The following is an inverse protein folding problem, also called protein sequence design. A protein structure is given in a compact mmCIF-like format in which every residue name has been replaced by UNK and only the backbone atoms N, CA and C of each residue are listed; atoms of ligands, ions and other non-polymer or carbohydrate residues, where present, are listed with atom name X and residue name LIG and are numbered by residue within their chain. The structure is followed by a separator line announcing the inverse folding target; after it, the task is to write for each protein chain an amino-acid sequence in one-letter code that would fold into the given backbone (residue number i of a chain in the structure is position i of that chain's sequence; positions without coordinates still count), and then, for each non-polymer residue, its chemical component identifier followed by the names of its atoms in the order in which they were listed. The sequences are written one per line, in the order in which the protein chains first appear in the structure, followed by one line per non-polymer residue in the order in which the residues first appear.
data_IF_944176549458
#
_entry.id   IF_944176549458
#
_cell.length_a   1.000
_cell.length_b   1.000
_cell.length_c   1.000
_cell.angle_alpha   90.00
_cell.angle_beta   90.00
_cell.angle_gamma   90.00
#
_symmetry.space_group_name_H-M   'P 1'
#
loop_
_entity.id
_entity.type
_entity.pdbx_description
1 polymer ?
#
# COMPACT_ATOMS: atom_id res chain seq x y z
N UNK A 1 8.85 11.46 20.66
CA UNK A 1 8.05 10.48 19.69
C UNK A 1 7.46 11.63 18.66
N UNK A 2 7.65 11.77 17.53
CA UNK A 2 6.85 13.00 16.85
C UNK A 2 5.32 12.15 16.48
N UNK A 3 4.64 13.36 17.09
CA UNK A 3 3.11 13.55 17.10
C UNK A 3 2.60 12.82 15.63
N UNK A 4 1.82 12.03 15.32
CA UNK A 4 1.21 11.49 13.87
C UNK A 4 -0.25 12.17 13.98
N UNK A 5 -0.98 13.05 12.67
CA UNK A 5 -2.02 13.33 12.41
C UNK A 5 -1.89 13.70 10.78
N UNK A 6 -3.94 12.64 11.22
CA UNK A 6 -4.40 12.74 9.95
C UNK A 6 -4.38 13.97 9.29
N UNK A 7 -4.08 14.34 8.15
CA UNK A 7 -4.18 15.45 7.07
C UNK A 7 -5.77 15.63 6.80
N UNK A 8 -5.79 16.97 6.75
CA UNK A 8 -7.42 17.35 6.82
C UNK A 8 -7.67 16.49 5.37
N UNK A 9 -8.95 16.36 4.90
CA UNK A 9 -9.52 15.38 3.95
C UNK A 9 -10.23 16.48 2.44
N UNK A 10 -9.75 15.87 1.58
CA UNK A 10 -10.40 16.51 0.27
C UNK A 10 -12.29 17.19 0.40
N UNK A 11 -12.58 17.52 -0.76
CA UNK A 11 -14.24 17.60 -0.40
C UNK A 11 -14.48 17.31 -1.96
N UNK A 12 -15.38 17.09 -2.68
CA UNK A 12 -15.37 16.75 -3.63
C UNK A 12 -15.66 18.04 -4.46
N UNK A 13 -15.14 18.55 -6.33
CA UNK A 13 -14.56 19.42 -6.62
C UNK A 13 -13.35 20.11 -6.50
N UNK A 14 -12.74 19.32 -5.28
CA UNK A 14 -11.12 19.92 -5.09
C UNK A 14 -10.03 19.13 -5.92
N UNK A 15 -9.13 19.95 -5.80
CA UNK A 15 -7.98 19.64 -7.15
C UNK A 15 -7.40 18.72 -5.95
N UNK A 16 -6.61 17.61 -6.86
CA UNK A 16 -5.71 16.77 -6.29
C UNK A 16 -4.54 16.42 -6.96
N UNK A 17 -3.13 16.61 -6.58
CA UNK A 17 -2.21 15.88 -7.45
C UNK A 17 -1.80 14.80 -7.75
N UNK A 18 -1.85 13.99 -9.04
CA UNK A 18 -1.32 12.86 -9.64
C UNK A 18 0.40 12.87 -9.59
N UNK A 19 1.34 12.66 -9.12
CA UNK A 19 2.55 12.41 -9.50
C UNK A 19 2.95 10.83 -9.73
N UNK A 20 3.58 10.70 -9.98
CA UNK A 20 4.99 9.86 -10.78
C UNK A 20 6.19 9.28 -9.71
N UNK A 21 6.31 9.47 -8.52
CA UNK A 21 7.41 9.79 -7.48
C UNK A 21 8.43 8.16 -7.63
N UNK A 22 7.72 7.60 -8.47
CA UNK A 22 8.73 6.07 -8.46
C UNK A 22 8.92 5.52 -9.69
N UNK A 23 7.99 5.53 -11.13
CA UNK A 23 7.76 5.30 -12.03
C UNK A 23 6.97 5.96 -13.07
N UNK A 24 7.50 6.46 -14.03
CA UNK A 24 6.57 7.41 -15.03
C UNK A 24 5.76 6.58 -15.90
N UNK A 25 5.16 5.82 -15.70
CA UNK A 25 4.69 4.60 -16.62
C UNK A 25 3.48 5.18 -17.81
N UNK A 26 2.62 6.07 -16.71
CA UNK A 26 1.48 6.49 -17.79
C UNK A 26 1.69 7.20 -18.72
N UNK A 27 2.90 7.36 -19.49
CA UNK A 27 3.67 7.87 -20.35
C UNK A 27 3.88 6.78 -21.31
N UNK A 28 3.86 5.36 -21.25
CA UNK A 28 4.12 4.51 -21.43
C UNK A 28 2.80 3.34 -21.64
N UNK A 29 1.85 3.25 -20.44
CA UNK A 29 0.42 2.54 -21.03
C UNK A 29 -0.20 4.20 -20.33
N UNK A 30 -0.62 4.60 -21.08
CA UNK A 30 -1.89 5.73 -20.56
C UNK A 30 -3.07 5.58 -20.90
N UNK A 31 -3.81 4.24 -21.03
CA UNK A 31 -4.91 3.32 -21.38
C UNK A 31 -5.35 3.30 -19.23
N UNK A 32 -5.30 2.74 -18.91
CA UNK A 32 -4.98 2.53 -17.00
C UNK A 32 -5.02 4.06 -16.84
N UNK A 33 -4.13 4.83 -17.23
CA UNK A 33 -3.80 5.85 -15.99
C UNK A 33 -5.08 6.72 -16.59
N UNK A 34 -5.62 7.00 -17.77
CA UNK A 34 -6.28 7.66 -18.05
C UNK A 34 -8.20 7.57 -17.79
N UNK A 35 -8.14 6.41 -17.51
CA UNK A 35 -9.67 5.59 -17.13
C UNK A 35 -9.12 5.90 -15.72
N UNK A 36 -7.95 5.98 -14.69
CA UNK A 36 -7.95 6.57 -13.20
C UNK A 36 -8.21 7.98 -13.26
N UNK A 37 -7.89 8.69 -13.76
CA UNK A 37 -7.97 9.79 -13.96
C UNK A 37 -9.65 10.41 -14.26
N UNK A 38 -10.05 9.61 -15.23
CA UNK A 38 -11.44 9.43 -15.75
C UNK A 38 -12.27 9.38 -13.95
N UNK A 39 -11.78 7.94 -13.96
CA UNK A 39 -12.59 7.55 -12.16
C UNK A 39 -12.35 9.05 -11.14
N UNK A 40 -11.42 9.52 -10.76
CA UNK A 40 -11.29 10.45 -9.71
C UNK A 40 -12.27 11.99 -10.03
N UNK A 41 -12.36 12.08 -11.41
CA UNK A 41 -13.09 13.22 -11.70
C UNK A 41 -14.85 12.39 -11.64
N UNK A 42 -15.44 11.66 -12.42
CA UNK A 42 -16.53 11.13 -12.16
C UNK A 42 -16.78 10.28 -11.10
N UNK A 43 -16.20 9.06 -10.29
CA UNK A 43 -16.91 8.90 -9.43
C UNK A 43 -16.27 9.30 -8.16
N UNK A 44 -15.25 10.03 -7.90
CA UNK A 44 -15.17 10.56 -6.55
C UNK A 44 -15.47 12.43 -6.67
N UNK A 45 -15.54 12.83 -8.04
CA UNK A 45 -15.89 14.49 -8.19
C UNK A 45 -14.52 15.18 -7.99
N UNK A 46 -13.12 14.76 -7.51
CA UNK A 46 -12.05 15.23 -7.57
C UNK A 46 -11.49 15.71 -9.02
N UNK A 47 -10.43 16.75 -9.09
CA UNK A 47 -10.09 17.51 -10.18
C UNK A 47 -8.65 16.86 -10.14
N UNK A 48 -8.15 15.66 -10.71
CA UNK A 48 -6.62 15.50 -10.85
C UNK A 48 -5.67 16.25 -11.96
N UNK A 49 -4.76 16.95 -11.22
CA UNK A 49 -3.39 17.64 -11.63
C UNK A 49 -2.78 16.87 -12.53
N UNK A 50 -1.64 16.86 -13.31
CA UNK A 50 -0.65 16.11 -13.52
C UNK A 50 0.44 17.06 -13.14
N UNK A 51 1.66 16.24 -13.32
CA UNK A 51 2.82 17.50 -12.99
C UNK A 51 4.02 17.27 -14.19
N UNK A 52 5.22 17.82 -14.17
CA UNK A 52 6.09 17.68 -15.34
C UNK A 52 6.63 16.52 -15.25
N UNK A 53 6.99 15.24 -13.94
CA UNK A 53 7.54 14.19 -13.81
C UNK A 53 6.66 13.23 -14.16
N UNK A 54 4.92 13.79 -14.24
CA UNK A 54 3.92 12.27 -14.30
C UNK A 54 3.91 11.26 -15.11
N UNK A 55 4.41 11.92 -16.40
CA UNK A 55 4.30 10.99 -17.98
C UNK A 55 5.97 10.73 -18.23
N UNK A 56 6.64 11.28 -17.34
CA UNK A 56 8.33 10.83 -18.01
C UNK A 56 9.05 9.45 -16.95
N UNK A 57 8.66 8.37 -18.42
CA UNK A 57 9.95 7.12 -17.69
C UNK A 57 11.55 8.21 -17.80
N UNK A 58 12.08 8.04 -16.76
CA UNK A 58 13.70 7.76 -16.74
C UNK A 58 13.65 9.22 -15.96
N UNK A 59 12.50 10.38 -15.35
CA UNK A 59 12.86 11.19 -14.72
C UNK A 59 13.71 10.90 -13.43
N UNK A 60 14.36 12.01 -13.39
CA UNK A 60 15.77 12.04 -12.69
C UNK A 60 14.84 12.01 -11.20
N UNK A 61 15.52 11.82 -10.07
CA UNK A 61 15.60 11.37 -8.47
C UNK A 61 14.67 13.16 -8.10
N UNK A 62 15.84 14.23 -8.73
CA UNK A 62 15.54 15.42 -8.68
C UNK A 62 13.96 16.03 -9.05
N UNK A 63 13.98 15.62 -10.41
CA UNK A 63 12.71 16.01 -11.16
C UNK A 63 11.28 15.42 -10.28
N UNK A 64 11.58 14.07 -9.82
CA UNK A 64 10.14 13.09 -8.89
C UNK A 64 9.82 14.27 -7.89
N UNK A 65 11.12 14.40 -7.12
CA UNK A 65 11.05 15.05 -5.86
C UNK A 65 10.50 16.61 -6.25
N UNK A 66 10.96 17.21 -7.18
CA UNK A 66 10.49 18.64 -7.32
C UNK A 66 8.84 18.58 -7.30
N UNK A 67 7.81 17.86 -8.31
CA UNK A 67 7.23 17.61 -8.43
C UNK A 67 6.12 17.46 -7.34
N UNK A 68 6.53 16.42 -6.16
CA UNK A 68 6.64 16.33 -4.61
C UNK A 68 6.36 17.30 -4.20
N UNK A 69 7.22 18.19 -4.27
CA UNK A 69 7.38 19.57 -3.44
C UNK A 69 6.50 20.60 -3.64
N UNK A 70 5.74 20.57 -5.13
CA UNK A 70 5.34 21.92 -5.81
C UNK A 70 3.74 20.86 -5.76
N UNK A 71 3.88 19.50 -5.70
CA UNK A 71 1.60 19.13 -4.75
C UNK A 71 1.62 19.60 -3.37
N UNK A 72 3.00 19.34 -2.89
CA UNK A 72 2.56 19.27 -1.18
C UNK A 72 2.86 20.99 -0.97
N UNK A 73 3.34 21.98 -1.56
CA UNK A 73 3.33 23.08 -1.38
C UNK A 73 2.20 24.00 -1.91
N UNK A 74 1.81 23.81 -3.06
CA UNK A 74 0.12 24.06 -3.50
C UNK A 74 -0.82 24.00 -2.28
N UNK A 75 -1.21 25.38 -1.97
CA UNK A 75 -2.30 25.32 -1.13
C UNK A 75 -3.58 24.87 -1.77
N UNK A 76 -3.99 24.94 -2.84
CA UNK A 76 -5.24 24.48 -3.87
C UNK A 76 -4.99 23.27 -4.09
N UNK A 77 -3.80 22.30 -3.93
CA UNK A 77 -4.08 20.93 -3.54
C UNK A 77 -4.30 20.21 -2.71
N UNK A 78 -5.20 19.11 -2.54
CA UNK A 78 -5.72 18.81 -0.84
C UNK A 78 -5.66 17.19 -0.78
N UNK A 79 -5.27 16.49 -1.75
CA UNK A 79 -4.72 15.40 -1.62
C UNK A 79 -3.44 14.79 -2.97
N UNK A 80 -2.53 14.02 -3.03
CA UNK A 80 -1.40 13.29 -3.84
C UNK A 80 -1.54 12.00 -3.82
N UNK A 81 -2.01 11.21 -5.11
CA UNK A 81 -1.98 10.67 -5.52
C UNK A 81 -0.82 9.78 -6.39
N UNK A 82 -0.23 8.76 -6.04
CA UNK A 82 1.38 7.97 -6.60
C UNK A 82 0.27 7.70 -8.07
N UNK A 83 0.94 7.57 -9.12
CA UNK A 83 0.36 7.07 -10.58
C UNK A 83 0.13 5.40 -10.86
N UNK A 84 1.82 5.54 -10.00
CA UNK A 84 1.69 3.67 -10.17
C UNK A 84 3.29 3.57 -9.31
N UNK A 85 3.48 2.32 -8.74
CA UNK A 85 4.61 1.98 -7.88
C UNK A 85 6.01 1.71 -8.57
N UNK A 86 6.90 1.48 -8.25
CA UNK A 86 8.47 1.34 -8.90
C UNK A 86 9.14 0.61 -8.54
N UNK A 87 10.63 1.31 -8.56
CA UNK A 87 11.75 0.33 -7.72
C UNK A 87 12.93 1.08 -7.55
N UNK A 88 12.95 2.41 -7.47
CA UNK A 88 14.08 3.14 -7.32
C UNK A 88 13.55 4.74 -6.65
N UNK A 89 12.19 4.73 -5.97
CA UNK A 89 11.85 5.60 -5.15
C UNK A 89 12.76 6.26 -3.76
N UNK A 90 13.20 5.26 -3.40
CA UNK A 90 14.11 5.43 -2.12
C UNK A 90 15.04 6.72 -2.39
N UNK A 91 15.79 7.10 -3.90
CA UNK A 91 16.33 7.84 -4.20
C UNK A 91 16.26 8.81 -4.18
N UNK A 92 14.95 9.34 -3.89
CA UNK A 92 14.07 10.55 -4.29
C UNK A 92 14.08 10.96 -2.00
N UNK A 93 13.85 10.27 -1.07
CA UNK A 93 13.74 10.39 -0.35
C UNK A 93 14.96 10.93 0.40
N UNK A 94 16.44 11.25 -0.25
CA UNK A 94 17.55 12.12 0.40
C UNK A 94 17.21 13.79 -0.13
N UNK A 95 16.16 13.69 -0.98
CA UNK A 95 16.07 15.05 -1.84
C UNK A 95 14.73 16.05 -1.49
N UNK A 96 13.96 14.95 -0.77
CA UNK A 96 12.76 15.44 0.21
C UNK A 96 12.86 16.58 1.34
N UNK A 97 12.32 17.82 1.15
CA UNK A 97 12.22 19.28 1.97
C UNK A 97 11.24 18.39 3.31
N UNK A 98 11.17 17.46 4.10
CA UNK A 98 10.80 17.75 5.50
C UNK A 98 10.05 18.40 5.59
N UNK A 99 10.55 20.12 6.02
CA UNK A 99 9.87 20.79 6.79
C UNK A 99 8.74 21.18 6.06
N UNK A 100 9.12 21.64 4.65
CA UNK A 100 7.71 21.90 3.41
C UNK A 100 7.07 20.96 3.70
N UNK A 101 6.88 19.72 3.83
CA UNK A 101 5.79 18.83 3.66
C UNK A 101 5.17 18.91 4.89
N UNK A 102 6.12 19.13 6.22
CA UNK A 102 5.59 18.98 7.64
C UNK A 102 4.21 20.14 7.86
N UNK A 103 4.63 21.38 7.04
CA UNK A 103 3.98 22.72 6.58
C UNK A 103 2.85 22.74 6.28
N UNK A 104 2.55 21.82 5.24
CA UNK A 104 1.56 21.56 4.29
C UNK A 104 1.19 20.05 4.32
N UNK A 105 0.79 19.58 4.84
CA UNK A 105 0.42 18.17 5.28
C UNK A 105 -0.68 17.63 4.71
N UNK A 106 -1.30 16.90 3.25
CA UNK A 106 -1.77 15.85 2.67
C UNK A 106 -1.98 14.70 2.51
N UNK A 107 -3.35 14.04 2.75
CA UNK A 107 -3.32 12.84 2.13
C UNK A 107 -2.75 12.58 0.76
N UNK A 108 -1.76 11.08 1.21
CA UNK A 108 -0.99 10.52 0.04
C UNK A 108 -1.50 9.55 -0.09
N UNK A 109 -1.78 8.89 -1.26
CA UNK A 109 -2.46 7.63 -1.69
C UNK A 109 -1.35 6.73 -2.46
N UNK A 110 -1.01 5.38 -2.06
CA UNK A 110 0.02 4.97 -2.69
C UNK A 110 0.53 3.25 -2.82
N UNK A 111 1.05 2.55 -2.92
CA UNK A 111 1.42 0.70 -2.43
C UNK A 111 2.80 1.07 -3.34
N UNK A 112 3.08 -0.44 -3.22
CA UNK A 112 4.70 -0.81 -3.81
C UNK A 112 5.80 -0.01 -3.07
N UNK A 113 6.22 0.24 -4.15
CA UNK A 113 7.43 1.22 -4.11
C UNK A 113 7.23 2.69 -3.46
N UNK A 114 6.23 3.04 -3.35
CA UNK A 114 5.71 4.20 -2.57
C UNK A 114 5.12 4.10 -1.06
N UNK A 115 5.84 2.46 -0.30
CA UNK A 115 6.31 2.17 0.71
C UNK A 115 7.60 2.99 1.27
N UNK A 116 8.67 3.91 0.41
CA UNK A 116 9.17 4.68 0.68
C UNK A 116 8.64 6.18 1.29
N UNK A 117 7.86 6.70 0.56
CA UNK A 117 7.33 7.80 0.95
C UNK A 117 6.33 7.86 2.11
N UNK A 118 5.54 6.85 1.87
CA UNK A 118 4.80 6.21 3.32
C UNK A 118 5.51 6.43 4.74
N UNK A 119 6.40 5.50 4.75
CA UNK A 119 7.37 5.60 5.95
C UNK A 119 8.07 7.19 6.23
N UNK A 120 8.42 7.76 4.98
CA UNK A 120 8.89 8.78 4.97
C UNK A 120 7.57 9.98 5.20
N UNK A 121 6.47 9.63 5.19
CA UNK A 121 5.51 10.86 6.07
C UNK A 121 4.94 10.66 7.20
N UNK A 122 4.80 9.34 8.15
CA UNK A 122 4.89 8.91 9.02
C UNK A 122 5.78 9.68 9.81
N UNK A 123 7.44 9.04 9.29
CA UNK A 123 8.16 10.22 10.48
C UNK A 123 8.47 11.57 10.30
N UNK A 124 7.07 11.91 9.27
CA UNK A 124 7.08 13.48 9.62
C UNK A 124 5.94 13.42 9.91
N UNK A 125 5.14 13.11 10.79
CA UNK A 125 4.42 13.14 11.65
C UNK A 125 2.84 12.91 10.62
N UNK A 126 2.88 12.76 9.47
CA UNK A 126 1.43 12.60 8.60
C UNK A 126 1.10 11.35 8.29
N UNK A 127 -0.33 11.05 8.64
CA UNK A 127 -0.94 9.64 8.43
C UNK A 127 -1.25 9.60 6.87
N UNK A 128 -0.38 9.05 5.89
CA UNK A 128 -0.69 8.22 4.86
C UNK A 128 -1.79 7.59 4.67
N UNK A 129 -1.83 7.11 2.91
CA UNK A 129 -2.86 6.12 2.86
C UNK A 129 -2.05 4.95 2.02
N UNK A 130 -1.94 3.85 2.37
CA UNK A 130 -1.07 2.41 1.46
C UNK A 130 -2.55 2.15 0.36
N UNK A 131 -2.63 1.73 -1.06
CA UNK A 131 -3.51 1.97 -1.23
C UNK A 131 -4.05 2.77 -2.44
N UNK A 132 -4.87 2.46 -3.59
CA UNK A 132 -5.49 3.21 -4.17
C UNK A 132 -4.31 4.42 -5.20
N UNK A 133 -3.49 3.43 -6.12
CA UNK A 133 -2.91 3.41 -7.26
C UNK A 133 -3.71 3.82 -8.33
N UNK A 134 -3.10 5.18 -9.11
CA UNK A 134 -3.77 5.72 -10.24
C UNK A 134 -4.31 4.21 -11.35
N UNK A 135 -3.35 4.07 -11.67
CA UNK A 135 -3.19 3.13 -12.86
C UNK A 135 -3.66 1.71 -12.53
N UNK A 136 -3.39 1.05 -11.39
CA UNK A 136 -3.55 -0.26 -10.76
C UNK A 136 -4.85 -0.04 -10.47
N UNK A 137 -5.35 0.21 -8.99
CA UNK A 137 -7.07 0.25 -8.83
C UNK A 137 -7.82 1.20 -9.24
N UNK A 138 -7.14 2.18 -9.44
CA UNK A 138 -8.09 3.27 -10.41
C UNK A 138 -8.36 3.03 -11.89
N UNK A 139 -7.26 2.63 -12.54
CA UNK A 139 -7.01 1.95 -13.75
C UNK A 139 -7.46 1.06 -14.16
N UNK A 140 -8.34 -0.19 -13.45
CA UNK A 140 -8.81 -1.57 -13.19
C UNK A 140 -9.57 -1.56 -14.59
N UNK A 141 -9.22 -2.27 -15.76
CA UNK A 141 -10.79 -2.38 -16.29
C UNK A 141 -12.17 -3.20 -15.86
N UNK A 142 -12.81 -2.81 -16.56
CA UNK A 142 -14.38 -2.45 -16.00
C UNK A 142 -14.69 -1.41 -14.68
N UNK A 143 -15.57 -2.15 -14.01
CA UNK A 143 -15.91 -1.14 -12.84
C UNK A 143 -14.79 -1.26 -12.02
N UNK A 144 -14.75 -0.64 -10.83
CA UNK A 144 -13.93 -0.27 -9.88
C UNK A 144 -14.35 -1.56 -8.54
N UNK A 145 -13.35 -2.55 -7.85
CA UNK A 145 -13.74 -3.32 -7.20
C UNK A 145 -15.20 -2.77 -6.07
N UNK A 146 -15.96 -3.34 -5.82
CA UNK A 146 -17.05 -2.46 -4.84
C UNK A 146 -15.96 -2.09 -3.33
N UNK A 147 -15.12 -3.43 -2.74
CA UNK A 147 -14.27 -3.02 -1.59
C UNK A 147 -13.22 -1.96 -1.92
N UNK A 148 -12.46 -1.72 -3.17
CA UNK A 148 -11.58 -0.99 -3.38
C UNK A 148 -12.38 0.60 -3.08
N UNK A 149 -13.53 0.51 -3.56
CA UNK A 149 -14.19 1.87 -4.40
C UNK A 149 -14.88 2.49 -3.12
N UNK A 150 -15.03 1.72 -1.56
CA UNK A 150 -15.88 1.47 -0.61
C UNK A 150 -14.57 2.43 0.30
N UNK A 151 -13.71 1.53 0.30
CA UNK A 151 -12.46 1.85 1.09
C UNK A 151 -11.76 3.01 0.79
N UNK A 152 -11.52 3.43 -0.35
CA UNK A 152 -10.95 4.80 -1.02
C UNK A 152 -12.33 5.98 -0.67
N UNK A 153 -13.42 5.80 -0.94
CA UNK A 153 -14.27 6.61 -0.77
C UNK A 153 -14.46 7.20 0.94
N UNK A 154 -14.46 6.31 1.74
CA UNK A 154 -14.25 6.74 3.03
C UNK A 154 -13.08 7.11 3.93
N UNK A 155 -11.61 6.31 3.03
CA UNK A 155 -10.50 7.44 3.14
C UNK A 155 -10.44 9.19 2.60
N UNK A 156 -10.63 9.38 1.74
CA UNK A 156 -11.12 10.49 1.04
C UNK A 156 -11.96 11.30 1.62
N UNK A 157 -13.32 10.78 2.29
CA UNK A 157 -14.17 12.15 2.61
C UNK A 157 -15.04 11.74 3.68
N UNK A 158 -14.55 10.76 4.74
CA UNK A 158 -15.09 10.38 5.65
C UNK A 158 -14.06 10.02 6.95
N UNK A 159 -14.20 11.21 8.14
CA UNK A 159 -13.05 10.90 9.35
C UNK A 159 -13.98 9.83 10.13
N UNK A 160 -13.33 9.06 10.83
CA UNK A 160 -13.70 8.40 11.82
C UNK A 160 -13.26 6.47 11.29
N UNK A 161 -13.97 5.78 11.81
CA UNK A 161 -13.86 4.43 12.53
C UNK A 161 -14.46 3.83 10.49
N UNK A 162 -14.05 2.44 10.57
CA UNK A 162 -14.23 2.29 9.00
C UNK A 162 -14.06 0.56 9.10
N UNK A 163 -14.72 -0.22 9.04
CA UNK A 163 -14.89 -2.12 9.04
C UNK A 163 -14.40 -2.60 7.57
N UNK A 164 -13.13 -2.87 7.24
CA UNK A 164 -12.78 -3.01 6.64
C UNK A 164 -13.14 -4.91 6.78
N UNK A 165 -13.23 -5.31 5.17
CA UNK A 165 -14.08 -6.74 4.73
C UNK A 165 -13.81 -7.21 3.91
N UNK A 166 -13.17 -8.32 4.00
CA UNK A 166 -12.80 -9.27 2.90
C UNK A 166 -13.16 -9.48 1.87
N UNK A 167 -12.61 -9.85 0.75
CA UNK A 167 -13.40 -10.01 -0.94
C UNK A 167 -14.11 -11.07 -0.84
N UNK A 168 -14.86 -11.39 -1.50
CA UNK A 168 -15.85 -12.49 -2.04
C UNK A 168 -14.92 -13.19 -2.86
N UNK A 169 -14.99 -12.18 -3.97
CA UNK A 169 -13.79 -12.73 -4.96
C UNK A 169 -12.84 -12.04 -5.05
N UNK A 170 -11.85 -12.54 -5.97
CA UNK A 170 -10.58 -11.81 -6.42
C UNK A 170 -9.81 -12.12 -7.41
N UNK A 171 -8.76 -11.58 -7.97
CA UNK A 171 -7.73 -11.74 -9.15
C UNK A 171 -6.33 -11.49 -8.50
N UNK A 172 -5.75 -11.86 -9.38
CA UNK A 172 -4.37 -11.83 -9.27
C UNK A 172 -3.45 -11.48 -10.45
N UNK A 173 -4.41 -11.72 -11.52
CA UNK A 173 -3.78 -11.98 -13.19
C UNK A 173 -3.66 -10.49 -13.95
N UNK A 174 -2.80 -10.59 -14.09
CA UNK A 174 -2.19 -9.32 -14.93
C UNK A 174 -2.86 -9.44 -16.34
N UNK A 175 -3.09 -8.44 -16.54
CA UNK A 175 -3.29 -7.98 -18.07
C UNK A 175 -2.66 -7.48 -19.05
N UNK A 176 -2.44 -6.83 -20.06
CA UNK A 176 -1.52 -6.31 -21.42
C UNK A 176 -2.51 -4.90 -21.11
N UNK A 177 -1.23 -4.17 -20.18
CA UNK A 177 -1.99 -2.56 -20.47
C UNK A 177 -1.75 -1.98 -21.97
N UNK A 178 -1.11 -2.33 -22.77
CA UNK A 178 -1.03 -2.12 -24.23
C UNK A 178 -1.96 -2.28 -25.18
N UNK A 179 -2.94 -3.13 -25.07
CA UNK A 179 -3.85 -4.21 -25.60
C UNK A 179 -4.92 -3.39 -25.18
N UNK A 180 -5.97 -2.29 -26.03
CA UNK A 180 -7.39 -2.00 -25.59
C UNK A 180 -8.12 -2.73 -25.53
N UNK A 181 -8.35 -4.02 -25.86
CA UNK A 181 -9.31 -4.88 -25.74
C UNK A 181 -9.22 -5.48 -24.37
N UNK A 182 -7.66 -5.02 -23.51
CA UNK A 182 -8.03 -5.53 -22.10
C UNK A 182 -8.90 -4.36 -21.06
N UNK A 183 -9.39 -3.42 -21.98
CA UNK A 183 -10.61 -2.95 -20.46
C UNK A 183 -11.95 -2.47 -21.25
N UNK A 184 -12.34 -3.65 -22.48
CA UNK A 184 -13.57 -4.18 -22.94
C UNK A 184 -14.33 -4.98 -22.00
N UNK A 185 -13.26 -5.57 -21.02
CA UNK A 185 -13.92 -6.82 -20.51
C UNK A 185 -13.28 -6.48 -18.83
N UNK A 186 -14.17 -6.90 -17.91
CA UNK A 186 -13.66 -7.27 -16.85
C UNK A 186 -12.96 -8.11 -16.71
N UNK A 187 -11.79 -8.19 -15.58
CA UNK A 187 -11.04 -9.34 -14.80
C UNK A 187 -11.77 -10.27 -14.49
N UNK A 188 -10.73 -11.81 -14.94
CA UNK A 188 -11.53 -12.57 -14.27
C UNK A 188 -11.44 -12.55 -12.98
N UNK A 189 -12.56 -13.36 -12.02
CA UNK A 189 -12.36 -13.51 -10.27
C UNK A 189 -12.67 -14.74 -10.09
N UNK A 190 -11.91 -15.51 -9.00
CA UNK A 190 -12.27 -16.23 -8.18
C UNK A 190 -12.65 -16.44 -6.92
N UNK A 191 -13.60 -17.01 -6.21
CA UNK A 191 -13.64 -16.86 -4.59
C UNK A 191 -12.75 -16.55 -3.86
N UNK A 192 -13.03 -15.70 -2.84
CA UNK A 192 -12.04 -15.88 -1.54
C UNK A 192 -12.70 -16.81 -0.37
N UNK A 193 -11.70 -17.35 0.12
CA UNK A 193 -11.87 -18.07 1.16
C UNK A 193 -12.12 -16.95 2.39
N UNK A 194 -12.20 -15.78 2.59
CA UNK A 194 -12.22 -14.55 3.66
C UNK A 194 -10.71 -15.04 3.98
N UNK A 195 -10.51 -13.97 5.00
CA UNK A 195 -9.11 -14.06 6.14
C UNK A 195 -9.19 -15.00 7.13
N UNK A 196 -7.97 -15.31 7.11
CA UNK A 196 -7.58 -16.51 8.00
C UNK A 196 -7.15 -16.13 9.36
N UNK A 197 -6.63 -16.57 10.88
CA UNK A 197 -6.63 -15.96 11.63
C UNK A 197 -5.72 -17.05 12.31
N UNK A 198 -4.56 -16.44 12.94
CA UNK A 198 -3.68 -16.97 13.84
C UNK A 198 -3.50 -16.30 15.02
N UNK A 199 -3.55 -16.93 16.51
CA UNK A 199 -3.53 -16.21 17.79
C UNK A 199 -4.51 -15.51 18.38
N UNK A 200 -5.70 -15.24 18.07
CA UNK A 200 -6.75 -13.81 17.65
C UNK A 200 -8.07 -14.31 18.93
N UNK A 201 -7.17 -14.43 19.83
CA UNK A 201 -7.69 -14.75 20.92
C UNK A 201 -8.21 -13.40 22.23
N UNK A 202 -7.38 -11.88 21.53
CA UNK A 202 -7.53 -10.93 22.23
C UNK A 202 -8.16 -9.61 21.05
N UNK A 203 -8.23 -8.68 21.68
CA UNK A 203 -8.28 -7.07 20.68
C UNK A 203 -7.06 -6.27 20.87
N UNK A 204 -6.65 -5.92 19.64
CA UNK A 204 -5.31 -4.89 19.77
C UNK A 204 -5.99 -3.57 19.02
N UNK A 205 -5.31 -2.97 19.74
CA UNK A 205 -5.40 -1.57 19.01
C UNK A 205 -4.03 -0.44 18.59
N UNK A 206 -3.67 -0.86 17.57
CA UNK A 206 -2.19 0.12 17.24
C UNK A 206 -1.98 0.82 16.22
N UNK A 207 -0.79 1.50 16.22
CA UNK A 207 -0.70 2.57 14.41
C UNK A 207 -0.05 1.10 12.96
N UNK A 208 -0.66 1.46 12.09
CA UNK A 208 -0.28 0.98 11.01
C UNK A 208 1.33 1.48 11.05
N UNK A 209 2.39 0.18 10.65
CA UNK A 209 3.51 0.39 9.96
C UNK A 209 3.48 -0.64 8.96
N UNK A 210 4.17 -0.64 8.15
CA UNK A 210 5.10 -2.20 7.14
C UNK A 210 4.75 -1.37 5.90
N UNK A 211 3.78 -2.35 4.55
CA UNK A 211 3.92 -2.14 3.50
C UNK A 211 4.60 -3.46 2.53
N UNK A 212 5.40 -2.84 1.62
CA UNK A 212 5.78 -4.09 0.83
C UNK A 212 7.07 -4.43 0.95
N UNK A 213 7.28 -5.50 1.12
CA UNK A 213 8.22 -6.52 2.32
C UNK A 213 9.67 -5.96 1.44
N UNK A 214 9.55 -6.29 0.21
CA UNK A 214 10.86 -5.71 -0.70
C UNK A 214 11.33 -4.47 -0.58
N UNK A 215 10.59 -3.51 -0.09
CA UNK A 215 10.84 -2.15 -0.10
C UNK A 215 11.24 -1.92 1.17
N UNK A 216 10.95 -2.78 2.10
CA UNK A 216 10.95 -2.24 4.09
C UNK A 216 12.46 -3.01 3.96
N UNK A 217 12.80 -4.43 3.16
CA UNK A 217 13.60 -4.89 3.12
C UNK A 217 15.39 -3.73 2.56
N UNK A 218 14.76 -3.18 1.37
CA UNK A 218 15.66 -2.66 0.98
C UNK A 218 15.86 -0.95 2.50
N UNK A 219 14.96 -0.37 2.85
CA UNK A 219 15.21 0.76 3.79
C UNK A 219 16.01 0.15 4.72
N UNK A 220 15.92 -0.79 5.51
CA UNK A 220 16.26 -1.95 6.44
C UNK A 220 18.02 -2.08 5.91
N UNK A 221 18.69 -1.61 4.57
CA UNK A 221 19.35 -2.84 4.07
C UNK A 221 20.09 -0.78 3.68
N UNK A 222 19.82 -0.10 3.58
CA UNK A 222 19.81 1.51 3.47
C UNK A 222 20.23 1.76 4.35
N UNK A 223 19.47 1.81 5.90
CA UNK A 223 19.57 2.07 7.06
C UNK A 223 18.95 3.76 7.06
N UNK A 224 17.80 3.46 5.98
CA UNK A 224 16.91 4.54 5.81
C UNK A 224 15.25 4.42 6.40
N UNK A 225 15.20 5.49 7.02
CA UNK A 225 13.32 5.86 7.45
C UNK A 225 13.23 4.62 8.64
N UNK A 226 13.73 3.83 8.96
CA UNK A 226 13.17 2.75 9.37
C UNK A 226 14.35 2.79 11.13
N UNK A 227 13.16 3.47 12.11
CA UNK A 227 14.09 3.85 13.68
C UNK A 227 14.90 2.39 13.66
N UNK A 228 15.94 3.49 14.50
CA UNK A 228 17.01 2.55 14.91
C UNK A 228 17.01 1.91 16.42
N UNK A 229 16.02 2.28 17.00
CA UNK A 229 15.34 1.69 18.19
C UNK A 229 14.15 0.89 18.13
N UNK A 230 13.85 -0.39 18.20
CA UNK A 230 12.84 -1.14 17.73
C UNK A 230 11.54 -0.45 18.88
N UNK A 231 12.08 -0.02 19.92
CA UNK A 231 10.91 -0.24 20.61
C UNK A 231 10.30 1.77 20.38
N UNK A 232 10.24 2.15 19.48
CA UNK A 232 9.41 2.78 18.59
C UNK A 232 8.15 2.65 18.40
N UNK A 233 8.14 1.42 17.94
CA UNK A 233 7.21 0.36 17.21
C UNK A 233 6.46 -0.57 18.20
N UNK A 234 6.56 -0.24 19.63
CA UNK A 234 5.77 -0.86 20.51
C UNK A 234 4.37 -0.80 20.50
N UNK A 235 3.77 -2.07 20.18
CA UNK A 235 1.96 -1.79 20.20
C UNK A 235 1.59 -1.33 18.81
N UNK A 236 2.28 -0.81 18.19
CA UNK A 236 2.06 -0.74 15.95
C UNK A 236 1.43 -2.03 16.41
N UNK A 237 0.55 -2.19 14.84
CA UNK A 237 0.28 -3.16 14.00
C UNK A 237 1.13 -3.41 12.56
N UNK A 238 1.93 -4.66 12.34
CA UNK A 238 2.53 -4.41 11.49
C UNK A 238 1.37 -5.19 10.02
N UNK A 239 1.72 -4.51 9.38
CA UNK A 239 0.88 -4.86 7.79
C UNK A 239 1.87 -5.20 6.80
N UNK A 240 1.98 -6.50 6.05
CA UNK A 240 3.22 -6.76 5.05
C UNK A 240 2.19 -7.37 3.91
N UNK A 241 3.01 -7.29 2.71
CA UNK A 241 2.95 -7.71 1.62
C UNK A 241 3.68 -7.89 0.71
N UNK A 242 3.67 -8.93 -0.22
CA UNK A 242 4.85 -9.09 -1.52
C UNK A 242 3.91 -8.52 -2.91
N UNK A 243 5.48 -8.46 -3.42
CA UNK A 243 4.93 -7.49 -5.57
C UNK A 243 4.63 -8.44 -5.59
N UNK A 244 4.54 -8.33 -7.24
CA UNK A 244 4.58 -9.11 -8.51
C UNK A 244 5.47 -9.55 -8.47
N UNK A 245 6.90 -9.33 -8.19
CA UNK A 245 8.42 -10.44 -8.67
C UNK A 245 7.87 -11.13 -8.09
N UNK A 246 6.73 -12.05 -7.35
CA UNK A 246 6.76 -13.27 -6.39
C UNK A 246 8.12 -13.74 -5.45
N UNK A 247 8.56 -13.09 -4.94
CA UNK A 247 9.49 -13.49 -4.01
C UNK A 247 9.71 -14.78 -3.46
N UNK A 248 10.82 -15.57 -3.10
CA UNK A 248 10.45 -16.91 -3.01
C UNK A 248 10.73 -17.04 -1.42
N UNK A 249 9.67 -18.32 -1.09
CA UNK A 249 9.55 -18.28 -0.02
C UNK A 249 10.52 -18.31 1.04
N UNK A 250 11.48 -18.78 0.77
CA UNK A 250 12.85 -18.36 1.95
C UNK A 250 13.53 -17.18 2.05
N UNK A 251 12.91 -16.76 0.80
CA UNK A 251 13.53 -14.92 1.05
C UNK A 251 12.58 -14.22 1.45
N UNK A 252 11.70 -14.43 1.62
CA UNK A 252 10.74 -13.88 2.53
C UNK A 252 10.52 -13.57 4.22
N UNK A 253 10.85 -15.25 4.24
CA UNK A 253 11.68 -15.84 5.40
C UNK A 253 12.65 -15.16 6.60
N UNK A 254 13.95 -15.28 5.14
CA UNK A 254 15.19 -14.45 5.60
C UNK A 254 14.70 -12.85 5.64
N UNK A 255 14.16 -12.22 5.34
CA UNK A 255 14.07 -10.60 5.27
C UNK A 255 13.16 -10.95 6.60
N UNK A 256 12.07 -11.67 6.99
CA UNK A 256 11.24 -11.54 7.99
C UNK A 256 11.77 -12.06 9.19
N UNK A 257 13.16 -13.13 9.25
CA UNK A 257 14.53 -13.31 10.18
C UNK A 257 15.18 -11.97 10.38
N UNK A 258 15.58 -11.67 9.75
CA UNK A 258 16.18 -10.29 9.63
C UNK A 258 15.89 -8.88 10.29
N UNK A 259 14.13 -9.10 10.36
CA UNK A 259 13.62 -7.96 11.38
C UNK A 259 13.36 -8.66 12.35
N UNK A 260 13.77 -10.36 12.62
CA UNK A 260 13.59 -10.63 13.70
C UNK A 260 14.95 -10.12 14.83
N UNK A 261 15.93 -10.65 14.08
CA UNK A 261 17.21 -10.52 14.18
C UNK A 261 17.39 -9.08 15.05
N UNK A 262 16.84 -8.26 14.14
CA UNK A 262 16.98 -6.97 14.66
C UNK A 262 16.48 -6.14 15.72
N UNK A 263 15.62 -7.12 16.06
CA UNK A 263 13.94 -6.71 17.59
C UNK A 263 13.00 -6.22 17.00
N UNK A 264 12.83 -6.32 15.61
CA UNK A 264 11.67 -5.77 15.53
C UNK A 264 9.98 -6.42 15.32
N UNK A 265 10.17 -7.81 15.04
CA UNK A 265 9.23 -8.43 15.00
C UNK A 265 8.32 -8.62 16.30
N UNK A 266 8.73 -8.74 17.51
CA UNK A 266 8.51 -8.68 18.78
C UNK A 266 8.18 -7.25 19.20
N UNK A 267 8.01 -6.36 18.52
CA UNK A 267 6.87 -5.20 19.10
C UNK A 267 5.93 -4.97 18.27
N UNK A 268 5.45 -5.62 17.52
CA UNK A 268 3.64 -5.49 16.84
C UNK A 268 2.73 -6.40 17.57
N UNK A 269 1.56 -5.87 17.72
CA UNK A 269 0.51 -6.25 18.53
C UNK A 269 -0.58 -7.33 17.51
N UNK A 270 -0.12 -7.08 16.05
CA UNK A 270 -0.54 -8.39 15.36
C UNK A 270 0.37 -7.78 14.19
N UNK A 271 -0.17 -8.76 12.98
CA UNK A 271 0.33 -8.77 11.87
C UNK A 271 -0.61 -8.91 10.81
N UNK A 272 -0.91 -7.71 9.91
CA UNK A 272 -1.61 -7.97 8.65
C UNK A 272 -1.07 -8.60 7.79
N UNK A 273 -1.30 -9.91 7.44
CA UNK A 273 -0.34 -10.51 6.02
C UNK A 273 -1.16 -9.69 4.90
N UNK A 274 -0.95 -9.69 3.72
CA UNK A 274 -1.74 -9.17 2.51
C UNK A 274 -1.71 -10.62 2.10
N UNK A 275 -2.57 -11.16 1.33
CA UNK A 275 -2.87 -12.14 0.41
C UNK A 275 -1.53 -11.80 -1.27
N UNK A 276 -0.97 -13.23 -1.15
CA UNK A 276 0.25 -12.98 -1.91
C UNK A 276 -0.54 -13.09 -3.99
N UNK A 277 0.54 -12.53 -3.81
CA UNK A 277 0.15 -12.39 -5.19
C UNK A 277 1.05 -13.54 -6.05
N UNK A 278 0.35 -14.73 -7.13
CA UNK A 278 0.76 -15.54 -7.03
C UNK A 278 0.93 -15.93 -8.63
N UNK A 279 0.69 -14.75 -9.74
CA UNK A 279 0.56 -15.13 -11.10
C UNK A 279 1.55 -13.15 -11.52
N UNK A 280 2.66 -13.62 -12.40
CA UNK A 280 2.99 -12.25 -13.02
C UNK A 280 3.19 -13.06 -14.55
N UNK A 281 3.46 -12.03 -15.38
CA UNK A 281 4.11 -12.12 -16.92
C UNK A 281 5.33 -12.62 -16.96
N UNK A 282 6.03 -13.20 -15.56
CA UNK A 282 7.54 -13.31 -15.80
C UNK A 282 7.24 -14.76 -15.47
N UNK A 283 6.08 -15.13 -14.49
CA UNK A 283 6.17 -16.20 -13.78
C UNK A 283 4.31 -16.44 -13.78
N UNK A 284 4.20 -17.15 -14.99
CA UNK A 284 2.62 -16.98 -14.89
C UNK A 284 2.13 -18.69 -14.60
N UNK A 285 2.09 -18.74 -13.16
CA UNK A 285 1.56 -19.99 -12.75
C UNK A 285 0.48 -20.98 -12.92
N UNK A 286 0.65 -21.88 -13.15
CA UNK A 286 -0.86 -22.99 -12.99
C UNK A 286 -1.83 -22.57 -11.86
N UNK A 287 -3.25 -22.84 -11.28
CA UNK A 287 -3.75 -22.70 -10.87
C UNK A 287 -3.22 -23.62 -9.11
N UNK A 288 -2.85 -25.02 -9.78
CA UNK A 288 -1.39 -25.80 -8.63
C UNK A 288 -0.11 -25.20 -8.55
N UNK A 289 0.06 -24.37 -9.08
CA UNK A 289 1.18 -23.64 -8.87
C UNK A 289 1.27 -22.72 -7.69
N UNK A 290 0.70 -22.06 -8.30
CA UNK A 290 -0.07 -20.63 -7.31
C UNK A 290 -0.45 -20.69 -6.04
N UNK A 291 -1.42 -22.36 -5.83
CA UNK A 291 -1.81 -22.62 -4.39
C UNK A 291 -0.25 -23.06 -3.75
N UNK A 292 0.16 -23.84 -4.00
CA UNK A 292 1.58 -24.61 -3.62
C UNK A 292 2.41 -23.43 -3.22
N UNK A 293 2.60 -21.67 -4.31
CA UNK A 293 3.22 -20.84 -4.00
C UNK A 293 2.80 -19.92 -2.45
N UNK A 294 1.55 -20.08 -2.39
CA UNK A 294 0.53 -19.01 -1.34
C UNK A 294 0.75 -19.66 -0.31
N UNK A 295 1.07 -21.58 -0.03
CA UNK A 295 1.29 -22.42 1.07
C UNK A 295 2.12 -21.80 1.52
N UNK A 296 3.57 -22.13 0.71
CA UNK A 296 4.99 -21.84 1.15
C UNK A 296 5.24 -20.22 1.42
N UNK A 297 4.71 -19.84 1.07
CA UNK A 297 4.49 -17.67 1.62
C UNK A 297 4.15 -17.98 3.10
N UNK A 298 2.80 -18.30 3.40
CA UNK A 298 2.27 -18.84 4.29
C UNK A 298 3.25 -19.70 5.50
N UNK A 299 3.46 -20.62 5.13
CA UNK A 299 4.67 -20.87 6.00
C UNK A 299 6.32 -20.88 6.30
N UNK A 300 6.43 -19.78 5.20
CA UNK A 300 7.68 -18.71 5.46
C UNK A 300 7.12 -17.91 6.77
N UNK A 301 6.52 -17.00 7.05
CA UNK A 301 5.81 -15.67 7.52
C UNK A 301 5.43 -16.46 8.95
N UNK A 302 4.73 -17.96 8.99
CA UNK A 302 4.27 -18.41 10.24
C UNK A 302 6.27 -18.92 10.29
N UNK A 303 7.05 -19.30 9.90
CA UNK A 303 8.26 -19.94 10.55
C UNK A 303 8.67 -18.77 11.31
N UNK A 304 9.32 -17.77 10.59
CA UNK A 304 9.71 -16.41 10.99
C UNK A 304 8.76 -15.74 12.30
N UNK A 305 7.23 -15.75 12.87
CA UNK A 305 6.55 -15.22 13.64
C UNK A 305 6.88 -16.04 14.78
N UNK A 306 6.71 -17.64 14.47
CA UNK A 306 7.44 -18.60 15.95
C UNK A 306 8.62 -18.35 16.28
N UNK A 307 9.55 -17.84 15.67
CA UNK A 307 10.22 -17.66 15.99
C UNK A 307 11.04 -16.50 16.77
N UNK A 308 10.26 -15.20 16.36
CA UNK A 308 10.66 -14.35 16.67
C UNK A 308 9.35 -13.79 17.54
N UNK A 309 7.97 -14.17 17.16
CA UNK A 309 7.21 -13.45 17.95
C UNK A 309 5.64 -14.41 17.97
N UNK A 310 5.85 -15.54 19.04
CA UNK A 310 5.12 -16.41 19.22
C UNK A 310 3.76 -15.81 19.09
N UNK A 311 3.27 -15.23 19.92
CA UNK A 311 2.18 -14.91 20.71
C UNK A 311 1.35 -13.35 20.09
N UNK A 312 2.22 -13.17 18.47
CA UNK A 312 1.29 -12.11 17.92
C UNK A 312 0.18 -12.88 16.86
N UNK A 313 -1.00 -11.56 17.21
CA UNK A 313 -2.01 -12.42 16.39
C UNK A 313 -1.71 -12.11 15.06
N UNK A 314 -2.03 -13.18 14.32
CA UNK A 314 -1.76 -13.04 12.63
C UNK A 314 -3.26 -13.06 12.05
N UNK A 315 -3.30 -11.87 10.86
CA UNK A 315 -4.19 -12.33 9.82
C UNK A 315 -3.42 -12.47 8.45
N UNK A 316 -4.00 -13.47 7.60
CA UNK A 316 -3.50 -13.90 6.71
C UNK A 316 -4.54 -13.41 5.79
N UNK A 317 -4.01 -13.50 4.61
CA UNK A 317 -4.96 -13.15 3.21
C UNK A 317 -6.02 -11.83 3.07
N UNK A 318 -5.22 -10.45 3.92
CA UNK A 318 -5.99 -9.22 3.62
C UNK A 318 -6.04 -8.78 2.77
N UNK A 319 -6.58 -8.22 2.03
CA UNK A 319 -7.05 -7.45 0.68
C UNK A 319 -6.04 -6.35 0.93
N UNK A 320 -4.85 -5.72 1.11
CA UNK A 320 -4.20 -4.97 0.98
C UNK A 320 -2.46 -5.06 0.27
N UNK A 321 -2.44 -5.97 -0.56
CA UNK A 321 -1.78 -5.90 -1.40
C UNK A 321 -1.43 -6.20 -2.80
N UNK A 322 -0.98 -6.40 -3.52
CA UNK A 322 -0.50 -6.59 -5.19
C UNK A 322 -1.41 -7.46 -5.86
N UNK A 323 -2.77 -7.92 -5.11
CA UNK A 323 -4.04 -8.79 -5.85
C UNK A 323 -5.23 -7.53 -5.50
N UNK A 324 -6.37 -7.98 -6.32
CA UNK A 324 -7.47 -7.30 -6.80
C UNK A 324 -8.54 -7.91 -6.67
N UNK A 325 -9.24 -6.98 -5.02
CA UNK A 325 -9.26 -5.73 -4.97
C UNK A 325 -8.17 -5.65 -3.49
N UNK A 326 -7.97 -3.99 -3.62
CA UNK A 326 -7.16 -3.81 -2.78
C UNK A 326 -8.13 -2.62 -1.98
N UNK A 327 -7.90 -2.64 -0.11
CA UNK A 327 -8.71 -1.95 0.61
C UNK A 327 -7.25 -1.39 0.99
N UNK A 328 -7.83 0.52 1.48
CA UNK A 328 -6.84 1.62 1.66
C UNK A 328 -6.62 0.92 3.34
N UNK A 329 -5.29 1.38 2.93
CA UNK A 329 -4.79 0.79 4.99
C UNK A 329 -4.05 2.39 5.49
N UNK A 330 -4.65 2.91 6.52
CA UNK A 330 -3.73 4.62 6.91
C UNK A 330 -2.62 3.83 7.51
N UNK A 331 -1.82 4.54 7.05
CA UNK A 331 -0.23 4.45 7.39
C UNK A 331 0.31 5.27 8.42
N UNK A 332 0.58 4.17 9.33
CA UNK A 332 0.82 5.88 10.87
C UNK A 332 -0.53 5.72 11.65
N UNK A 333 -1.66 5.69 11.03
CA UNK A 333 -3.12 5.65 11.35
C UNK A 333 -3.38 4.84 12.40
N UNK A 334 -4.43 4.69 12.96
CA UNK A 334 -5.23 3.91 14.07
C UNK A 334 -5.53 2.47 13.56
N UNK A 335 -5.80 1.47 13.86
CA UNK A 335 -6.52 0.08 13.23
C UNK A 335 -6.43 -0.28 14.69
N UNK A 336 -7.45 -1.52 14.94
CA UNK A 336 -7.94 -2.02 15.73
C UNK A 336 -8.18 -3.49 15.24
N UNK A 337 -7.56 -4.65 15.29
CA UNK A 337 -8.15 -5.96 15.40
C UNK A 337 -8.36 -6.93 16.51
N UNK A 338 -10.05 -7.19 16.16
CA UNK A 338 -10.77 -8.12 17.39
C UNK A 338 -10.69 -9.34 16.72
N UNK A 339 -9.72 -10.36 17.04
CA UNK A 339 -9.84 -11.42 17.12
C UNK A 339 -10.96 -12.45 17.09
N UNK A 340 -11.32 -12.14 18.53
CA UNK A 340 -12.37 -12.95 18.88
C UNK A 340 -13.48 -12.54 18.02
N UNK A 341 -14.01 -11.23 17.93
CA UNK A 341 -15.34 -10.85 16.42
C UNK A 341 -14.76 -11.13 14.90
N UNK A 342 -13.70 -11.29 14.74
CA UNK A 342 -12.54 -11.74 13.48
C UNK A 342 -13.22 -10.39 12.27
N UNK A 343 -12.75 -9.61 13.17
CA UNK A 343 -13.06 -7.96 12.51
C UNK A 343 -11.89 -7.18 12.29
N UNK A 344 -11.48 -6.26 11.24
CA UNK A 344 -10.20 -4.98 11.30
C UNK A 344 -11.03 -4.00 11.06
N UNK A 345 -10.67 -2.71 12.31
CA UNK A 345 -11.90 -1.45 11.78
C UNK A 345 -10.05 -0.47 11.85
N UNK A 346 -10.28 0.07 10.46
CA UNK A 346 -9.46 1.29 10.71
C UNK A 346 -9.59 2.77 10.72
N UNK A 347 -9.01 3.33 11.06
CA UNK A 347 -10.00 4.84 11.55
C UNK A 347 -9.28 5.93 10.21
N UNK A 348 -10.14 6.69 9.64
CA UNK A 348 -9.47 7.54 8.51
C UNK A 348 -9.81 8.93 8.87
#
# INVERSE_FOLDING_TARGET
MTVIAYPPKPSPGDRVAVVSPASGLPGLFPLPYELGLERLRKEYGLEPVEYPATRKMGASPAERAADLHAAFADPGIKAVFASIGGDDQITVLPLLDRELIRANPKPFFGVSDNTNLLVYLRNTGIVGFHGASVMVELGRPGALHPQTADSLRAALFTPGPYELRSAERWNDVDRDWADPATFETEPGARPGAGWSWENADRVVEGRTWGGCLEILAWLLMADREIARDPAEYDGDVLFLETSEELPAAEEVFRILRNMGERGLLGRFSALLMGRPKTWSFQHPNSPEEADRYAAEQRAAVLRAMRAYAPDTMIVFDVDLGHTDPQVVVPYGGTVRVDGPARRITVTY
#
